data_IF_175179515177
#
_entry.id   IF_175179515177
#
_cell.length_a   1.000
_cell.length_b   1.000
_cell.length_c   1.000
_cell.angle_alpha   90.00
_cell.angle_beta   90.00
_cell.angle_gamma   90.00
#
_symmetry.space_group_name_H-M   'P 1'
#
loop_
_entity.id
_entity.type
_entity.pdbx_description
1 polymer ?
2 polymer ?
3 polymer ?
4 water ?
#
loop_
_entity_poly.entity_id
_entity_poly.type
_entity_poly.pdbx_seq_one_letter_code
_entity_poly.pdbx_strand_id
2 'polydeoxyribonucleotide' '(DG)(DA)(DG)(DG)(DA)(DG)(DT)(DT)(DT)(DC)(DC)(DT)(DG)(DT)(DT)(DT)' ?
3 'polydeoxyribonucleotide' '(DC)(DA)(DA)(DA)(DC)(DA)(DG)(DG)(DA)(DA)(DA)(DC)(DT)(DC)(DC)(DT)' ?
#
# COMPACT_ATOMS: atom_id res chain seq x y z
N UNK A 4 -9.68 9.11 -2.92
CA UNK A 4 -8.22 8.77 -2.94
C UNK A 4 -7.76 8.15 -4.25
N UNK A 5 -7.45 8.99 -5.23
CA UNK A 5 -7.00 8.49 -6.52
C UNK A 5 -5.50 8.20 -6.56
N UNK A 6 -4.80 8.50 -5.48
CA UNK A 6 -3.36 8.25 -5.42
C UNK A 6 -3.05 6.83 -4.97
N UNK A 7 -1.95 6.28 -5.48
CA UNK A 7 -1.55 4.92 -5.14
C UNK A 7 -1.56 4.66 -3.64
N UNK A 8 -0.86 5.50 -2.88
CA UNK A 8 -0.80 5.29 -1.43
C UNK A 8 -2.16 5.28 -0.74
N UNK A 9 -3.10 6.09 -1.23
CA UNK A 9 -4.43 6.11 -0.63
C UNK A 9 -5.17 4.82 -0.98
N UNK A 10 -4.91 4.34 -2.19
CA UNK A 10 -5.50 3.10 -2.69
C UNK A 10 -5.05 1.97 -1.77
N UNK A 11 -3.76 1.94 -1.46
CA UNK A 11 -3.20 0.90 -0.59
C UNK A 11 -3.85 0.94 0.79
N UNK A 12 -3.87 2.14 1.39
CA UNK A 12 -4.48 2.38 2.69
C UNK A 12 -5.92 1.90 2.71
N UNK A 13 -6.67 2.27 1.69
CA UNK A 13 -8.08 1.92 1.61
C UNK A 13 -8.33 0.43 1.71
N UNK A 14 -7.47 -0.35 1.05
CA UNK A 14 -7.58 -1.80 1.10
C UNK A 14 -7.31 -2.27 2.53
N UNK A 15 -6.24 -1.75 3.12
CA UNK A 15 -5.86 -2.14 4.47
C UNK A 15 -6.87 -1.76 5.56
N UNK A 16 -7.61 -0.68 5.37
CA UNK A 16 -8.58 -0.30 6.39
C UNK A 16 -9.98 -0.87 6.11
N UNK A 17 -10.10 -1.68 5.06
CA UNK A 17 -11.36 -2.34 4.71
C UNK A 17 -11.11 -3.84 4.59
N UNK A 18 -10.72 -4.49 5.69
CA UNK A 18 -10.47 -5.93 5.64
C UNK A 18 -11.68 -6.76 5.21
N UNK A 19 -12.88 -6.25 5.45
CA UNK A 19 -14.10 -6.97 5.08
C UNK A 19 -14.35 -7.01 3.57
N UNK A 20 -13.49 -6.33 2.81
CA UNK A 20 -13.58 -6.29 1.35
C UNK A 20 -12.23 -6.68 0.76
N UNK A 21 -11.36 -7.19 1.63
CA UNK A 21 -9.99 -7.59 1.27
C UNK A 21 -9.86 -9.09 0.95
N UNK A 22 -9.69 -9.40 -0.33
CA UNK A 22 -9.52 -10.78 -0.78
C UNK A 22 -8.16 -11.33 -0.38
N UNK A 23 -7.78 -11.13 0.88
CA UNK A 23 -6.49 -11.59 1.36
C UNK A 23 -5.36 -10.92 0.59
N UNK A 24 -5.62 -9.70 0.13
CA UNK A 24 -4.67 -8.92 -0.66
C UNK A 24 -3.47 -8.43 0.13
N UNK A 25 -3.74 -7.87 1.31
CA UNK A 25 -2.70 -7.32 2.17
C UNK A 25 -3.10 -7.42 3.65
N UNK A 26 -2.14 -7.14 4.54
CA UNK A 26 -2.42 -7.17 5.96
C UNK A 26 -1.41 -6.33 6.73
N UNK A 27 -1.81 -5.91 7.93
CA UNK A 27 -0.93 -5.13 8.78
C UNK A 27 0.07 -6.05 9.44
N UNK A 28 1.33 -5.63 9.48
CA UNK A 28 2.36 -6.41 10.15
C UNK A 28 2.40 -5.80 11.56
N UNK A 29 2.06 -4.52 11.64
CA UNK A 29 2.02 -3.78 12.90
C UNK A 29 1.17 -2.54 12.63
N UNK A 30 -0.12 -2.65 12.92
CA UNK A 30 -1.09 -1.59 12.71
C UNK A 30 -0.74 -0.29 13.41
N UNK A 31 -0.13 -0.40 14.58
CA UNK A 31 0.24 0.78 15.35
C UNK A 31 1.38 1.57 14.73
N UNK A 32 2.31 0.88 14.09
CA UNK A 32 3.44 1.55 13.45
C UNK A 32 3.19 1.85 11.98
N UNK A 33 2.09 1.31 11.44
CA UNK A 33 1.77 1.53 10.05
C UNK A 33 2.58 0.63 9.12
N UNK A 34 3.04 -0.49 9.65
CA UNK A 34 3.82 -1.43 8.85
C UNK A 34 2.87 -2.43 8.20
N UNK A 35 2.93 -2.53 6.88
CA UNK A 35 2.07 -3.44 6.15
C UNK A 35 2.79 -4.34 5.14
N UNK A 36 2.09 -5.38 4.69
CA UNK A 36 2.65 -6.31 3.74
C UNK A 36 1.70 -6.72 2.62
N UNK A 37 2.26 -6.86 1.42
CA UNK A 37 1.51 -7.31 0.25
C UNK A 37 1.43 -8.84 0.34
N UNK A 38 0.22 -9.41 0.32
CA UNK A 38 0.08 -10.86 0.36
C UNK A 38 -0.04 -11.39 -1.07
N UNK A 39 -0.76 -10.65 -1.91
CA UNK A 39 -0.95 -11.01 -3.32
C UNK A 39 -0.53 -9.82 -4.18
N UNK A 40 0.78 -9.70 -4.39
CA UNK A 40 1.36 -8.60 -5.13
C UNK A 40 0.78 -8.32 -6.51
N UNK A 41 0.77 -9.32 -7.38
CA UNK A 41 0.23 -9.11 -8.72
C UNK A 41 -1.27 -8.83 -8.67
N UNK A 42 -1.97 -9.51 -7.77
CA UNK A 42 -3.41 -9.29 -7.66
C UNK A 42 -3.69 -7.83 -7.29
N UNK A 43 -2.90 -7.26 -6.39
CA UNK A 43 -3.09 -5.87 -5.98
C UNK A 43 -2.72 -4.93 -7.13
N UNK A 44 -1.62 -5.25 -7.81
CA UNK A 44 -1.18 -4.42 -8.93
C UNK A 44 -2.30 -4.40 -9.96
N UNK A 45 -2.94 -5.55 -10.13
CA UNK A 45 -4.05 -5.70 -11.06
C UNK A 45 -5.18 -4.73 -10.72
N UNK A 46 -5.63 -4.75 -9.47
CA UNK A 46 -6.71 -3.87 -9.06
C UNK A 46 -6.32 -2.42 -9.25
N UNK A 47 -5.06 -2.10 -8.96
CA UNK A 47 -4.57 -0.74 -9.12
C UNK A 47 -4.58 -0.35 -10.60
N UNK A 48 -4.14 -1.27 -11.46
CA UNK A 48 -4.14 -0.99 -12.89
C UNK A 48 -5.58 -0.77 -13.32
N UNK A 49 -6.44 -1.64 -12.82
CA UNK A 49 -7.87 -1.60 -13.09
C UNK A 49 -8.43 -0.21 -12.75
N UNK A 50 -8.10 0.28 -11.56
CA UNK A 50 -8.57 1.58 -11.10
C UNK A 50 -8.18 2.71 -12.06
N UNK A 51 -7.01 2.58 -12.67
CA UNK A 51 -6.52 3.58 -13.60
C UNK A 51 -6.77 3.10 -15.02
N UNK A 52 -7.54 2.04 -15.15
CA UNK A 52 -7.84 1.46 -16.45
C UNK A 52 -6.55 1.18 -17.22
N UNK A 53 -5.77 0.23 -16.73
CA UNK A 53 -4.51 -0.17 -17.34
C UNK A 53 -4.33 -1.64 -17.03
N UNK A 54 -4.60 -2.48 -18.02
CA UNK A 54 -4.50 -3.92 -17.86
C UNK A 54 -3.06 -4.42 -17.87
N UNK A 55 -2.10 -3.52 -18.02
CA UNK A 55 -0.69 -3.91 -18.04
C UNK A 55 0.09 -3.54 -16.78
N UNK A 56 -0.62 -3.17 -15.72
CA UNK A 56 0.03 -2.81 -14.47
C UNK A 56 0.58 -4.07 -13.80
N UNK A 57 1.80 -3.97 -13.28
CA UNK A 57 2.45 -5.10 -12.62
C UNK A 57 2.96 -4.62 -11.27
N UNK A 58 3.33 -5.57 -10.41
CA UNK A 58 3.85 -5.22 -9.11
C UNK A 58 5.15 -4.44 -9.26
N UNK A 59 5.95 -4.85 -10.24
CA UNK A 59 7.23 -4.22 -10.53
C UNK A 59 7.06 -2.71 -10.68
N UNK A 60 6.12 -2.29 -11.51
CA UNK A 60 5.87 -0.87 -11.73
C UNK A 60 5.15 -0.22 -10.55
N UNK A 61 4.31 -0.98 -9.86
CA UNK A 61 3.64 -0.42 -8.71
C UNK A 61 4.71 -0.12 -7.66
N UNK A 62 5.69 -1.02 -7.52
CA UNK A 62 6.73 -0.81 -6.53
C UNK A 62 7.59 0.41 -6.84
N UNK A 63 7.78 0.72 -8.12
CA UNK A 63 8.58 1.89 -8.50
C UNK A 63 7.91 3.17 -7.99
N UNK A 64 6.59 3.21 -8.11
CA UNK A 64 5.83 4.35 -7.63
C UNK A 64 5.90 4.38 -6.10
N UNK A 65 6.04 3.21 -5.48
CA UNK A 65 6.12 3.15 -4.01
C UNK A 65 7.45 3.74 -3.58
N UNK A 66 8.51 3.40 -4.31
CA UNK A 66 9.84 3.90 -3.95
C UNK A 66 9.95 5.41 -4.05
N UNK A 67 9.16 6.02 -4.93
CA UNK A 67 9.16 7.47 -5.05
C UNK A 67 8.61 8.12 -3.78
N UNK A 68 7.88 7.36 -2.96
CA UNK A 68 7.30 7.89 -1.72
C UNK A 68 8.25 8.09 -0.56
N UNK A 69 9.46 7.54 -0.66
CA UNK A 69 10.42 7.68 0.43
C UNK A 69 10.91 9.12 0.55
N UNK A 70 11.31 9.69 -0.58
CA UNK A 70 11.78 11.06 -0.63
C UNK A 70 10.69 11.98 -0.06
N UNK A 71 9.44 11.73 -0.44
CA UNK A 71 8.31 12.53 0.01
C UNK A 71 7.87 12.20 1.43
N UNK A 72 8.44 11.14 2.00
CA UNK A 72 8.11 10.72 3.35
C UNK A 72 6.63 10.33 3.52
N UNK A 73 6.08 9.76 2.46
CA UNK A 73 4.71 9.28 2.47
C UNK A 73 4.80 7.83 2.96
N UNK A 74 5.99 7.25 2.75
CA UNK A 74 6.32 5.88 3.18
C UNK A 74 7.71 5.92 3.77
N UNK A 75 7.95 5.04 4.74
CA UNK A 75 9.25 4.91 5.38
C UNK A 75 9.75 3.57 4.90
N UNK A 76 10.93 3.55 4.30
CA UNK A 76 11.49 2.32 3.79
C UNK A 76 11.75 1.29 4.90
N UNK A 77 11.41 0.04 4.62
CA UNK A 77 11.62 -1.05 5.56
C UNK A 77 12.64 -1.97 4.86
N UNK A 78 13.79 -2.18 5.49
CA UNK A 78 14.83 -3.01 4.89
C UNK A 78 14.81 -4.45 5.38
N UNK A 79 15.19 -5.37 4.50
CA UNK A 79 15.24 -6.78 4.83
C UNK A 79 13.89 -7.46 4.98
N UNK A 80 12.84 -6.87 4.42
CA UNK A 80 11.50 -7.44 4.51
C UNK A 80 10.77 -7.35 3.17
N UNK A 81 10.92 -8.37 2.33
CA UNK A 81 10.26 -8.39 1.03
C UNK A 81 8.76 -8.07 1.14
N UNK A 82 8.29 -7.21 0.24
CA UNK A 82 6.89 -6.81 0.19
C UNK A 82 6.36 -6.08 1.43
N UNK A 83 7.25 -5.70 2.33
CA UNK A 83 6.84 -4.98 3.54
C UNK A 83 7.17 -3.49 3.43
N UNK A 84 6.15 -2.66 3.59
CA UNK A 84 6.32 -1.21 3.54
C UNK A 84 5.79 -0.61 4.84
N UNK A 85 5.92 0.71 4.98
CA UNK A 85 5.50 1.40 6.19
C UNK A 85 5.09 2.84 5.95
N UNK A 86 3.90 3.21 6.41
CA UNK A 86 3.43 4.58 6.22
C UNK A 86 4.33 5.62 6.89
N UNK A 87 4.54 6.73 6.18
CA UNK A 87 5.38 7.81 6.68
C UNK A 87 4.58 8.95 7.30
N UNK A 88 5.28 9.85 7.97
CA UNK A 88 4.63 10.98 8.64
C UNK A 88 3.80 11.88 7.71
N UNK A 89 4.00 11.78 6.40
CA UNK A 89 3.23 12.60 5.46
C UNK A 89 1.94 11.94 5.00
N UNK A 90 1.71 10.70 5.39
CA UNK A 90 0.49 10.00 4.99
C UNK A 90 -0.54 10.20 6.10
N UNK A 91 -1.80 9.89 5.81
CA UNK A 91 -2.83 10.06 6.83
C UNK A 91 -4.01 9.11 6.65
N UNK A 92 -4.86 9.09 7.67
CA UNK A 92 -6.06 8.27 7.63
C UNK A 92 -5.92 6.77 7.79
N UNK A 93 -4.93 6.30 8.55
CA UNK A 93 -4.75 4.86 8.74
C UNK A 93 -4.61 4.39 10.19
N UNK A 94 -4.56 5.31 11.14
CA UNK A 94 -4.41 4.93 12.54
C UNK A 94 -5.70 4.44 13.17
N UNK A 95 -5.57 3.61 14.21
CA UNK A 95 -6.72 3.06 14.93
C UNK A 95 -7.64 4.15 15.46
N UNK A 96 -7.16 5.39 15.46
CA UNK A 96 -7.95 6.52 15.92
C UNK A 96 -7.80 7.68 14.95
N UNK A 97 -7.54 7.37 13.68
CA UNK A 97 -7.40 8.39 12.65
C UNK A 97 -8.36 8.09 11.51
N UNK A 98 -9.08 6.99 11.64
CA UNK A 98 -10.05 6.58 10.64
C UNK A 98 -11.45 6.79 11.21
#
# INVERSE_FOLDING_TARGET
>A
APRGTHLWEFIRDILIHPELNEGLMKWENRHEGVFKFLRSEAVAQLWGQKKKNSNMTYEKLSRAMRYYYKREILERVDGRRLVYKFGKNSSGWKEEEVGESRN
#
